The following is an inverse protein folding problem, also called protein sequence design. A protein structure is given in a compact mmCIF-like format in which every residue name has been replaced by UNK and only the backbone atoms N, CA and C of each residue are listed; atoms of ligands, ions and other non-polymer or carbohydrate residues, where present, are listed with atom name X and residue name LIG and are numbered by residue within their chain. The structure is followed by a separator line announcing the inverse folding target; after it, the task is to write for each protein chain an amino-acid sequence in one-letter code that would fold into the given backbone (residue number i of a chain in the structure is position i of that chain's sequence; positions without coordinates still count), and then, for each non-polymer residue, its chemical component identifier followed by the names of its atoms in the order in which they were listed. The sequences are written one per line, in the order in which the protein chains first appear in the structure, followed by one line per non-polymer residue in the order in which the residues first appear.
data_IF_205993702756
#
_entry.id   IF_205993702756
#
_cell.length_a   1.000
_cell.length_b   1.000
_cell.length_c   1.000
_cell.angle_alpha   90.00
_cell.angle_beta   90.00
_cell.angle_gamma   90.00
#
_symmetry.space_group_name_H-M   'P 1'
#
loop_
_entity.id
_entity.type
_entity.pdbx_description
1 polymer ?
#
# COMPACT_ATOMS: atom_id res chain seq x y z
N UNK A 1 9.85 -78.57 17.62
CA UNK A 1 9.60 -78.69 19.20
C UNK A 1 9.89 -76.65 18.96
N UNK A 2 8.98 -76.35 19.82
CA UNK A 2 8.39 -75.72 20.52
C UNK A 2 9.13 -73.96 20.11
N UNK A 3 8.66 -73.01 20.20
CA UNK A 3 7.85 -72.54 20.97
C UNK A 3 7.82 -70.65 20.28
N UNK A 4 6.58 -70.07 20.24
CA UNK A 4 5.65 -69.51 21.06
C UNK A 4 6.45 -68.26 21.37
N UNK A 5 6.12 -66.88 20.75
CA UNK A 5 5.49 -66.26 21.70
C UNK A 5 6.23 -64.62 21.02
N UNK A 6 5.77 -63.29 21.00
CA UNK A 6 4.64 -62.79 21.71
C UNK A 6 4.37 -61.43 20.74
N UNK A 7 3.13 -61.27 20.93
CA UNK A 7 2.67 -59.88 20.02
C UNK A 7 2.90 -58.84 21.31
N UNK A 8 3.49 -57.86 20.51
CA UNK A 8 4.20 -56.33 21.30
C UNK A 8 2.81 -55.23 20.41
N UNK A 9 1.43 -55.08 20.32
CA UNK A 9 0.88 -54.31 19.58
C UNK A 9 1.34 -53.44 20.57
N UNK A 10 2.05 -52.32 20.18
CA UNK A 10 2.54 -50.96 20.69
C UNK A 10 1.69 -50.10 19.74
N UNK A 11 0.63 -49.61 20.63
CA UNK A 11 -0.66 -48.54 19.94
C UNK A 11 0.22 -46.94 20.12
N UNK A 12 0.90 -46.90 18.98
CA UNK A 12 1.46 -45.40 18.53
C UNK A 12 0.24 -44.31 18.36
N UNK A 13 -0.14 -43.89 19.31
CA UNK A 13 -0.82 -42.65 19.28
C UNK A 13 -0.71 -41.33 18.50
N UNK A 14 -0.55 -41.26 17.44
CA UNK A 14 -0.12 -40.19 16.51
C UNK A 14 -1.36 -39.21 16.91
N UNK A 15 -0.84 -38.66 18.34
CA UNK A 15 -1.41 -37.16 18.31
C UNK A 15 -1.29 -36.11 17.09
N UNK A 16 -2.46 -35.73 16.08
CA UNK A 16 -2.13 -34.82 15.61
C UNK A 16 -3.16 -33.74 15.97
N UNK A 17 -1.48 -33.00 16.19
CA UNK A 17 -1.73 -31.35 16.89
C UNK A 17 -1.99 -30.62 15.70
N UNK A 18 -3.38 -30.80 15.82
CA UNK A 18 -4.07 -29.56 14.95
C UNK A 18 -3.58 -28.15 15.80
N UNK A 19 -1.88 -27.88 14.84
CA UNK A 19 -1.75 -26.43 15.08
C UNK A 19 -2.99 -25.48 14.20
N UNK A 20 -3.65 -25.40 15.12
CA UNK A 20 -5.12 -24.13 14.92
C UNK A 20 -4.10 -22.98 14.50
N UNK A 21 -4.28 -22.52 13.25
CA UNK A 21 -3.72 -21.44 12.60
C UNK A 21 -4.64 -19.89 13.75
N UNK A 22 -4.03 -19.03 14.82
CA UNK A 22 -4.87 -19.09 15.27
C UNK A 22 -4.56 -17.55 14.55
N UNK A 23 -5.70 -17.16 14.01
CA UNK A 23 -6.30 -15.68 13.49
C UNK A 23 -5.86 -14.78 14.63
N UNK A 24 -4.31 -14.67 14.36
CA UNK A 24 -4.23 -13.22 15.40
C UNK A 24 -5.13 -12.02 14.97
N UNK A 25 -6.14 -12.24 16.02
CA UNK A 25 -6.96 -10.47 16.01
C UNK A 25 -6.45 -9.67 16.12
N UNK A 26 -5.67 -8.32 15.33
CA UNK A 26 -4.88 -7.79 15.26
C UNK A 26 -5.97 -6.66 15.89
N UNK A 27 -5.23 -6.69 17.66
CA UNK A 27 -6.15 -5.59 18.56
C UNK A 27 -5.42 -3.99 17.90
N UNK A 28 -6.31 -3.59 18.01
CA UNK A 28 -6.27 -1.75 17.41
C UNK A 28 -6.53 -1.37 18.92
N UNK A 29 -6.17 -0.54 19.10
CA UNK A 29 -6.41 0.99 20.43
C UNK A 29 -7.05 2.13 19.31
N UNK A 30 -7.86 2.65 20.56
CA UNK A 30 -8.22 4.45 19.80
C UNK A 30 -8.26 4.88 20.85
N UNK A 31 -8.37 6.79 20.50
CA UNK A 31 -9.19 7.79 21.12
C UNK A 31 -9.34 8.48 20.73
N UNK A 32 -10.28 9.47 20.88
CA UNK A 32 -11.01 10.88 20.15
C UNK A 32 -11.78 11.46 21.62
N UNK A 33 -12.38 12.58 21.24
CA UNK A 33 -13.08 13.80 22.05
C UNK A 33 -14.35 13.00 22.29
N UNK A 34 -14.96 12.42 21.04
CA UNK A 34 -16.49 11.49 21.29
C UNK A 34 -15.96 10.04 20.47
N UNK A 35 -16.81 9.46 21.26
CA UNK A 35 -16.95 8.06 20.53
C UNK A 35 -18.58 7.21 20.80
N UNK A 36 -18.88 7.03 19.54
CA UNK A 36 -20.36 6.29 19.85
C UNK A 36 -20.16 4.96 19.17
N UNK A 37 -20.83 4.28 19.66
CA UNK A 37 -20.32 2.78 19.56
C UNK A 37 -21.90 2.12 19.49
N UNK A 38 -21.85 1.06 18.42
CA UNK A 38 -23.10 0.21 18.23
C UNK A 38 -22.77 -1.09 17.95
N UNK A 39 -23.25 -2.04 18.97
CA UNK A 39 -22.51 -3.60 19.28
C UNK A 39 -23.96 -4.73 18.83
N UNK A 40 -24.90 -3.99 18.36
CA UNK A 40 -25.77 -4.70 17.91
C UNK A 40 -25.31 -5.99 16.53
N UNK A 41 -25.51 -7.13 16.57
CA UNK A 41 -24.95 -7.99 15.35
C UNK A 41 -25.47 -7.42 13.91
N UNK A 42 -24.94 -7.73 12.91
CA UNK A 42 -24.64 -7.33 11.79
C UNK A 42 -24.87 -5.66 11.87
N UNK A 43 -24.91 -4.90 12.61
CA UNK A 43 -24.59 -3.49 12.66
C UNK A 43 -23.09 -2.54 13.46
N UNK A 44 -22.71 -3.85 13.74
CA UNK A 44 -21.47 -3.55 14.38
C UNK A 44 -20.53 -1.93 13.81
N UNK A 45 -20.31 -1.12 14.57
CA UNK A 45 -19.92 0.36 14.10
C UNK A 45 -19.45 1.11 15.43
N UNK A 46 -18.09 1.74 15.20
CA UNK A 46 -17.67 2.65 15.80
C UNK A 46 -17.45 3.91 15.49
N UNK A 47 -17.54 5.35 15.94
CA UNK A 47 -17.54 6.31 15.03
C UNK A 47 -16.77 6.93 16.06
N UNK A 48 -15.73 7.65 15.89
CA UNK A 48 -14.91 8.93 16.71
C UNK A 48 -14.93 10.04 15.69
N UNK A 49 -15.07 10.84 17.35
CA UNK A 49 -15.36 12.32 16.73
C UNK A 49 -14.15 12.96 17.58
N UNK A 50 -13.45 13.92 17.11
CA UNK A 50 -12.20 14.74 17.35
C UNK A 50 -11.06 14.24 18.24
N UNK A 51 -9.97 14.87 17.54
CA UNK A 51 -8.87 14.10 17.62
C UNK A 51 -8.61 12.65 17.57
N UNK A 52 -9.39 11.94 16.77
CA UNK A 52 -9.59 10.84 16.66
C UNK A 52 -8.26 9.97 15.91
N UNK A 53 -8.26 8.84 16.39
CA UNK A 53 -6.75 8.10 16.17
C UNK A 53 -6.69 6.59 16.72
N UNK A 54 -6.75 5.87 15.82
CA UNK A 54 -6.73 4.14 15.87
C UNK A 54 -4.78 4.20 15.56
N UNK A 55 -4.59 3.21 16.53
CA UNK A 55 -3.85 2.81 16.50
C UNK A 55 -3.08 1.12 16.72
N UNK A 56 -2.66 0.43 15.51
CA UNK A 56 -1.77 -1.08 15.45
C UNK A 56 -1.34 -1.18 15.77
N UNK A 57 0.26 -2.09 15.95
CA UNK A 57 1.01 -2.48 15.99
C UNK A 57 2.04 -1.16 15.61
N UNK A 58 1.56 -1.32 13.86
CA UNK A 58 2.34 -0.53 13.02
C UNK A 58 1.61 0.16 12.31
N UNK A 59 0.96 0.59 12.45
CA UNK A 59 -0.20 1.69 11.43
C UNK A 59 -0.80 2.62 12.56
N UNK A 60 -0.74 3.81 12.43
CA UNK A 60 -1.23 5.20 13.02
C UNK A 60 -2.28 5.71 12.18
N UNK A 61 -3.34 5.85 12.56
CA UNK A 61 -4.33 6.93 11.35
C UNK A 61 -4.70 7.74 12.72
N UNK A 62 -5.00 9.40 12.13
CA UNK A 62 -5.43 10.39 12.61
C UNK A 62 -6.22 10.93 11.89
N UNK A 63 -7.27 11.48 12.19
CA UNK A 63 -8.46 12.21 11.32
C UNK A 63 -9.16 12.64 12.46
N UNK A 64 -10.18 13.69 12.07
CA UNK A 64 -11.42 14.69 12.16
C UNK A 64 -12.64 13.61 12.96
N UNK A 65 -12.60 12.78 11.65
CA UNK A 65 -13.49 11.63 12.04
C UNK A 65 -13.01 10.52 12.04
N UNK A 66 -13.32 9.02 12.16
CA UNK A 66 -13.15 7.62 11.98
C UNK A 66 -14.18 7.23 12.20
N UNK A 67 -14.59 5.95 11.61
CA UNK A 67 -15.09 5.29 11.48
C UNK A 67 -14.86 4.23 11.10
N UNK A 68 -15.18 3.10 12.41
CA UNK A 68 -14.63 1.61 12.04
C UNK A 68 -16.28 0.71 11.94
N UNK A 69 -16.38 -0.25 10.95
CA UNK A 69 -18.17 -1.16 10.81
C UNK A 69 -17.55 -2.20 10.24
N UNK A 70 -18.67 -2.82 10.04
CA UNK A 70 -19.00 -4.24 9.45
C UNK A 70 -18.19 -5.25 10.79
N UNK A 71 -18.61 -6.73 10.07
CA UNK A 71 -18.24 -7.68 10.92
C UNK A 71 -16.55 -7.69 10.99
N UNK A 72 -16.78 -7.91 11.96
CA UNK A 72 -15.29 -8.03 13.19
C UNK A 72 -14.84 -6.33 12.71
N UNK A 73 -15.42 -5.28 12.42
CA UNK A 73 -14.80 -4.29 12.10
C UNK A 73 -13.96 -4.39 10.91
N UNK A 74 -14.48 -4.71 9.86
CA UNK A 74 -13.74 -5.02 8.48
C UNK A 74 -13.37 -3.67 8.18
N UNK A 75 -14.43 -2.72 7.99
CA UNK A 75 -14.11 -1.60 7.24
C UNK A 75 -13.63 -0.31 8.03
N UNK A 76 -12.91 0.47 7.55
CA UNK A 76 -12.46 1.74 7.91
C UNK A 76 -12.49 2.87 7.33
N UNK A 77 -12.91 4.36 7.63
CA UNK A 77 -13.05 5.45 7.09
C UNK A 77 -12.53 6.76 8.03
N UNK A 78 -11.91 7.61 7.17
CA UNK A 78 -11.45 8.52 8.05
C UNK A 78 -11.28 10.12 6.91
N UNK A 79 -12.00 10.71 7.65
CA UNK A 79 -11.89 11.95 7.24
C UNK A 79 -11.90 13.23 7.73
N UNK A 80 -10.94 14.44 7.39
CA UNK A 80 -11.12 15.65 8.32
C UNK A 80 -9.45 15.42 8.78
N UNK A 81 -8.25 16.56 8.00
CA UNK A 81 -7.24 16.22 8.61
C UNK A 81 -6.64 15.13 8.69
N UNK A 82 -6.73 14.09 8.19
CA UNK A 82 -6.37 12.60 7.83
C UNK A 82 -5.13 12.51 7.57
N UNK A 83 -3.82 11.95 8.44
CA UNK A 83 -2.60 11.37 8.34
C UNK A 83 -3.17 9.73 8.70
N UNK A 84 -1.98 9.42 7.74
CA UNK A 84 -1.73 7.44 7.79
C UNK A 84 -0.24 7.35 7.75
N UNK A 85 -0.07 6.66 8.82
CA UNK A 85 1.68 6.43 9.31
C UNK A 85 1.51 4.69 9.03
N UNK A 86 2.52 4.38 8.45
CA UNK A 86 2.80 2.83 8.53
C UNK A 86 4.43 2.59 8.63
N UNK A 87 4.60 2.42 9.80
CA UNK A 87 6.23 2.45 10.50
C UNK A 87 6.52 0.99 9.84
N UNK A 88 5.81 -0.31 9.41
CA UNK A 88 6.22 -1.50 8.98
C UNK A 88 7.06 -0.96 7.24
N UNK A 89 6.20 -0.37 6.58
CA UNK A 89 6.08 0.08 5.56
C UNK A 89 7.23 1.36 5.08
N UNK A 90 7.05 1.69 6.21
CA UNK A 90 7.96 3.42 6.25
C UNK A 90 7.00 4.67 5.00
N UNK A 91 5.86 4.23 4.90
CA UNK A 91 4.59 5.05 4.61
C UNK A 91 4.43 6.23 5.55
N UNK A 92 3.78 7.26 5.10
CA UNK A 92 3.21 8.77 4.99
C UNK A 92 2.29 8.84 4.45
N UNK A 93 1.25 9.08 4.31
CA UNK A 93 0.21 9.48 3.43
C UNK A 93 -0.80 10.62 4.23
N UNK A 94 -1.36 11.54 3.44
CA UNK A 94 -2.28 12.65 3.94
C UNK A 94 -3.05 12.99 2.23
N UNK A 95 -4.76 12.70 3.06
CA UNK A 95 -5.43 12.89 2.09
C UNK A 95 -6.61 13.89 2.51
N UNK A 96 -7.71 13.82 1.84
CA UNK A 96 -9.25 14.15 2.70
C UNK A 96 -10.01 13.22 3.08
N UNK A 97 -10.07 12.23 2.47
CA UNK A 97 -10.62 10.94 2.64
C UNK A 97 -9.85 9.31 2.55
N UNK A 98 -10.11 8.44 3.47
CA UNK A 98 -9.63 7.47 3.51
C UNK A 98 -10.52 6.13 3.65
N UNK A 99 -9.98 4.75 3.08
CA UNK A 99 -11.14 3.89 3.36
C UNK A 99 -10.30 2.70 3.38
N UNK A 100 -10.46 1.70 3.99
CA UNK A 100 -9.50 0.61 4.15
C UNK A 100 -10.84 -1.05 4.06
N UNK A 101 -10.41 -1.69 3.32
CA UNK A 101 -10.61 -3.09 3.88
C UNK A 101 -9.97 -4.32 4.11
N UNK A 102 -10.02 -4.06 5.05
CA UNK A 102 -9.36 -4.76 5.99
C UNK A 102 -9.05 -6.57 5.52
N UNK A 103 -10.02 -6.98 5.10
CA UNK A 103 -10.09 -8.49 4.15
C UNK A 103 -9.54 -8.55 3.26
N UNK A 104 -9.88 -7.69 2.11
CA UNK A 104 -8.71 -7.36 1.08
C UNK A 104 -7.97 -6.95 0.90
N UNK A 105 -7.22 -5.91 2.06
CA UNK A 105 -6.18 -5.50 1.85
C UNK A 105 -5.80 -4.52 0.82
N UNK A 106 -7.33 -3.65 0.98
CA UNK A 106 -7.68 -2.71 -0.50
C UNK A 106 -7.56 -1.26 1.05
N UNK A 107 -6.69 -0.46 0.32
CA UNK A 107 -6.81 1.26 0.47
C UNK A 107 -7.03 2.01 -0.19
N UNK A 108 -7.55 3.02 0.03
CA UNK A 108 -7.82 4.20 -1.24
C UNK A 108 -7.93 5.59 -0.31
N UNK A 109 -7.04 6.54 -0.74
CA UNK A 109 -6.91 7.68 -0.75
C UNK A 109 -7.58 9.00 -1.24
N UNK A 110 -7.98 9.32 -1.05
CA UNK A 110 -9.22 10.51 -1.98
C UNK A 110 -8.78 11.94 -1.70
N UNK A 111 -8.78 13.20 -2.44
CA UNK A 111 -8.58 14.19 -2.87
C UNK A 111 -7.32 14.81 -1.77
N UNK A 112 -6.45 15.54 -2.95
CA UNK A 112 -5.19 16.06 -2.55
C UNK A 112 -3.93 15.35 -1.77
N UNK A 113 -4.13 14.04 -2.42
CA UNK A 113 -3.04 13.04 -1.88
C UNK A 113 -2.21 13.01 -2.26
N UNK A 114 -0.94 13.34 -0.83
CA UNK A 114 0.51 13.20 -0.74
C UNK A 114 0.42 12.03 0.12
N UNK A 115 1.96 11.02 -0.40
CA UNK A 115 2.09 9.96 -0.29
C UNK A 115 3.86 10.23 0.14
N UNK A 116 4.69 9.57 1.36
CA UNK A 116 5.63 9.47 1.03
C UNK A 116 6.72 8.15 1.31
N UNK A 117 6.91 7.50 0.59
CA UNK A 117 7.74 6.42 1.29
C UNK A 117 9.18 6.86 1.63
N UNK A 118 9.42 6.40 3.07
CA UNK A 118 10.70 6.98 3.46
C UNK A 118 11.87 5.78 3.03
N UNK A 119 11.72 4.53 2.61
CA UNK A 119 12.08 3.29 2.47
C UNK A 119 12.60 3.53 1.11
N UNK A 120 11.98 3.65 0.01
CA UNK A 120 12.28 4.07 -1.63
C UNK A 120 12.38 5.10 -1.60
N UNK A 121 12.65 6.29 -0.93
CA UNK A 121 12.84 7.73 -0.99
C UNK A 121 11.92 8.79 -2.75
N UNK A 122 10.52 7.98 -2.07
CA UNK A 122 9.38 8.07 -3.42
C UNK A 122 8.64 9.25 -2.65
N UNK A 123 8.40 10.04 -3.15
CA UNK A 123 7.11 10.66 -3.37
C UNK A 123 5.99 11.09 -4.20
N UNK A 124 4.56 10.58 -3.78
CA UNK A 124 3.73 10.24 -4.71
C UNK A 124 2.77 11.72 -4.50
N UNK A 125 2.19 12.51 -5.32
CA UNK A 125 0.82 13.30 -5.44
C UNK A 125 -0.32 12.92 -6.38
N UNK A 126 -1.01 12.87 -6.04
CA UNK A 126 -2.28 12.75 -7.12
C UNK A 126 -3.30 13.09 -6.58
N UNK A 127 -4.63 12.77 -7.10
CA UNK A 127 -5.99 13.00 -6.75
C UNK A 127 -6.96 11.68 -6.18
N UNK A 128 -6.18 10.80 -6.41
CA UNK A 128 -7.04 9.63 -5.82
C UNK A 128 -5.49 8.62 -5.67
N UNK A 129 -5.27 7.92 -4.90
CA UNK A 129 -4.65 6.49 -4.49
C UNK A 129 -5.43 5.37 -4.32
N UNK A 130 -5.24 4.07 -4.87
CA UNK A 130 -5.71 2.69 -4.43
C UNK A 130 -4.29 1.95 -4.90
N UNK A 131 -4.49 1.17 -3.20
CA UNK A 131 -3.49 0.09 -3.10
C UNK A 131 -4.18 -1.40 -2.90
N UNK A 132 -3.92 -2.04 -3.77
CA UNK A 132 -4.83 -3.61 -3.96
C UNK A 132 -3.40 -4.25 -3.43
N UNK A 133 -3.40 -5.09 -1.85
CA UNK A 133 -2.50 -5.72 -1.41
C UNK A 133 -2.64 -7.09 -1.89
N UNK A 134 -3.14 -7.41 -2.48
CA UNK A 134 -3.47 -9.18 -2.94
C UNK A 134 -2.71 -9.22 -4.34
N UNK A 135 -2.91 -8.27 -4.99
CA UNK A 135 -2.64 -7.99 -6.53
C UNK A 135 -1.14 -6.81 -6.44
N UNK A 136 -0.19 -6.57 -5.26
CA UNK A 136 1.03 -6.01 -4.96
C UNK A 136 0.80 -5.35 -6.05
N UNK A 137 -0.30 -4.22 -5.94
CA UNK A 137 -0.72 -2.87 -7.46
C UNK A 137 -0.90 -1.78 -6.65
N UNK A 138 0.13 -0.50 -7.14
CA UNK A 138 -0.66 0.74 -6.69
C UNK A 138 -1.30 1.32 -7.76
N UNK A 139 -2.63 1.98 -7.79
CA UNK A 139 -2.92 2.84 -8.62
C UNK A 139 -3.45 3.96 -8.55
N UNK A 140 -2.76 5.09 -9.06
CA UNK A 140 -2.92 6.84 -8.68
C UNK A 140 -3.09 7.53 -9.99
N UNK A 141 -3.86 8.31 -9.82
CA UNK A 141 -4.87 8.91 -10.68
C UNK A 141 -5.22 10.58 -10.75
N UNK A 142 -5.48 11.00 -11.16
CA UNK A 142 -5.78 12.39 -11.33
C UNK A 142 -4.72 13.17 -10.81
N UNK A 143 -4.00 14.33 -11.70
CA UNK A 143 -2.65 14.92 -12.07
C UNK A 143 -1.50 14.28 -11.34
N UNK A 144 -1.08 13.44 -11.55
CA UNK A 144 -0.32 12.03 -10.85
C UNK A 144 1.05 13.08 -11.15
N UNK A 145 1.80 12.90 -9.73
CA UNK A 145 3.40 13.57 -9.78
C UNK A 145 4.40 12.15 -8.79
N UNK A 146 5.18 12.41 -9.73
CA UNK A 146 5.92 11.14 -8.83
C UNK A 146 6.88 11.58 -8.77
N UNK A 147 8.13 11.94 -7.38
CA UNK A 147 9.38 12.02 -7.71
C UNK A 147 10.44 10.80 -6.76
N UNK A 148 11.42 10.89 -7.37
CA UNK A 148 12.85 10.23 -6.99
C UNK A 148 13.89 10.77 -6.79
N UNK A 149 14.75 10.45 -6.38
CA UNK A 149 16.04 11.27 -6.27
C UNK A 149 16.55 11.85 -7.78
N UNK A 150 16.52 10.14 -8.29
CA UNK A 150 17.11 10.36 -10.04
C UNK A 150 15.72 10.77 -11.12
N UNK A 151 14.74 11.12 -10.44
CA UNK A 151 13.64 10.46 -11.39
C UNK A 151 12.24 11.64 -10.83
N UNK A 152 11.53 12.06 -11.81
CA UNK A 152 10.35 13.27 -12.18
C UNK A 152 9.41 13.01 -13.02
N UNK A 153 8.06 11.92 -12.19
CA UNK A 153 7.26 11.78 -13.45
C UNK A 153 5.73 12.95 -13.09
N UNK A 154 5.52 12.67 -14.49
CA UNK A 154 3.64 13.90 -14.75
C UNK A 154 3.04 12.59 -15.96
N UNK A 155 1.90 11.97 -15.08
CA UNK A 155 1.23 11.89 -16.18
C UNK A 155 -0.65 12.12 -14.95
N UNK A 156 -1.76 11.76 -15.89
CA UNK A 156 -2.74 11.49 -15.07
C UNK A 156 -3.06 10.25 -14.90
N UNK A 157 -2.70 9.29 -15.00
CA UNK A 157 -2.59 7.93 -14.47
C UNK A 157 -1.43 6.91 -14.84
N UNK A 158 -1.34 6.48 -13.31
CA UNK A 158 -0.20 5.72 -13.21
C UNK A 158 -0.45 4.11 -12.25
N UNK A 159 0.13 3.42 -12.45
CA UNK A 159 0.29 2.03 -11.84
C UNK A 159 1.78 1.68 -11.96
N UNK A 160 2.16 1.08 -10.72
CA UNK A 160 3.34 0.94 -9.87
C UNK A 160 2.64 -1.20 -9.93
N UNK A 161 3.35 -1.97 -10.23
CA UNK A 161 3.77 -3.60 -9.94
C UNK A 161 4.52 -3.32 -8.73
N UNK A 162 4.59 -3.65 -7.36
CA UNK A 162 5.38 -3.74 -6.86
C UNK A 162 6.93 -4.76 -6.90
N UNK A 163 5.99 -6.10 -6.55
CA UNK A 163 6.79 -7.35 -6.73
C UNK A 163 7.84 -7.14 -8.53
N UNK A 164 7.34 -6.49 -9.19
CA UNK A 164 7.88 -6.91 -10.71
C UNK A 164 8.90 -5.23 -10.78
N UNK A 165 8.60 -4.13 -9.51
CA UNK A 165 9.42 -2.70 -9.96
C UNK A 165 8.98 -1.97 -11.29
N UNK A 166 7.80 -2.21 -11.58
CA UNK A 166 7.19 -1.53 -12.85
C UNK A 166 6.25 -0.60 -13.08
N UNK A 167 6.41 0.83 -13.41
CA UNK A 167 5.84 1.83 -13.31
C UNK A 167 5.11 1.88 -14.55
N UNK A 168 4.24 1.92 -14.43
CA UNK A 168 3.40 2.06 -15.91
C UNK A 168 2.64 3.62 -15.93
N UNK A 169 3.06 4.49 -17.01
CA UNK A 169 2.22 6.15 -16.91
C UNK A 169 1.86 6.17 -18.31
N UNK A 170 0.50 7.15 -18.43
CA UNK A 170 -0.50 7.20 -19.24
C UNK A 170 -1.65 8.34 -19.34
N UNK A 171 -2.12 9.15 -20.15
CA UNK A 171 -2.80 10.71 -20.42
C UNK A 171 -1.43 11.11 -20.11
N UNK A 172 -0.57 11.26 -21.07
CA UNK A 172 0.53 12.27 -21.60
C UNK A 172 1.61 12.78 -20.81
N UNK A 173 2.17 11.46 -20.74
CA UNK A 173 3.19 11.01 -19.31
C UNK A 173 3.96 11.78 -20.11
N UNK A 174 5.23 12.57 -19.15
CA UNK A 174 6.22 13.55 -19.25
C UNK A 174 7.01 12.67 -17.78
N UNK A 175 8.37 12.29 -18.31
CA UNK A 175 9.36 11.44 -17.65
C UNK A 175 10.92 12.44 -17.50
N UNK A 176 11.31 12.81 -16.66
CA UNK A 176 12.79 13.27 -16.42
C UNK A 176 13.37 12.20 -15.64
N UNK A 177 14.27 11.74 -16.31
CA UNK A 177 14.78 10.70 -15.34
C UNK A 177 16.64 10.43 -15.75
N UNK A 178 17.31 10.20 -14.98
CA UNK A 178 18.95 10.97 -15.10
C UNK A 178 19.16 12.09 -15.93
N UNK A 179 18.66 12.67 -15.86
CA UNK A 179 18.35 14.24 -16.67
C UNK A 179 18.34 14.09 -18.47
N UNK A 180 17.72 13.38 -18.51
CA UNK A 180 16.74 12.77 -19.88
C UNK A 180 15.22 13.08 -19.83
N UNK A 181 14.49 13.82 -20.96
CA UNK A 181 13.28 13.95 -20.50
C UNK A 181 12.75 13.08 -21.98
N UNK A 182 11.59 12.66 -21.14
CA UNK A 182 11.02 11.41 -22.13
C UNK A 182 9.66 11.64 -21.84
N UNK A 183 8.68 11.79 -23.46
CA UNK A 183 7.56 12.00 -23.34
C UNK A 183 6.83 10.81 -24.92
N UNK A 184 5.56 10.12 -24.09
CA UNK A 184 5.09 9.09 -25.46
C UNK A 184 3.65 9.05 -25.09
N UNK A 185 2.81 8.52 -25.65
CA UNK A 185 1.61 8.11 -25.36
C UNK A 185 1.44 7.06 -23.68
N UNK A 186 2.05 6.43 -23.64
CA UNK A 186 2.49 5.70 -22.60
C UNK A 186 3.96 5.45 -22.38
N UNK A 187 4.16 5.09 -21.30
CA UNK A 187 5.69 5.03 -20.79
C UNK A 187 5.87 4.19 -19.80
N UNK A 188 6.23 2.80 -19.93
CA UNK A 188 7.11 1.98 -19.04
C UNK A 188 8.16 1.90 -18.03
N UNK A 189 8.60 2.18 -16.78
CA UNK A 189 9.48 2.05 -16.63
C UNK A 189 9.59 0.87 -16.16
N UNK A 190 11.13 0.02 -16.01
CA UNK A 190 11.31 -0.85 -15.05
C UNK A 190 12.45 -0.58 -14.41
N UNK A 191 12.38 -0.09 -13.18
CA UNK A 191 12.99 0.69 -12.33
C UNK A 191 14.07 -0.26 -11.60
N UNK A 192 14.12 -1.64 -11.71
CA UNK A 192 15.09 -2.70 -11.29
C UNK A 192 16.21 -2.49 -12.77
N UNK A 193 15.96 -2.29 -13.71
CA UNK A 193 16.98 -2.80 -14.88
C UNK A 193 17.59 -1.72 -15.75
N UNK A 194 16.86 -0.63 -14.82
CA UNK A 194 17.31 0.39 -15.51
C UNK A 194 16.94 1.44 -16.96
N UNK A 195 15.32 -0.07 -17.09
CA UNK A 195 14.78 0.42 -18.88
C UNK A 195 13.61 0.98 -18.58
N UNK A 196 13.88 1.93 -20.01
CA UNK A 196 12.52 2.57 -20.10
C UNK A 196 11.84 2.72 -21.54
N UNK A 197 10.38 1.99 -21.81
CA UNK A 197 9.99 1.51 -22.76
C UNK A 197 9.04 2.83 -23.52
N UNK A 198 8.80 3.45 -24.34
CA UNK A 198 8.07 4.42 -25.14
C UNK A 198 7.09 4.06 -26.01
N UNK A 199 6.28 4.26 -26.10
CA UNK A 199 4.81 3.77 -26.95
C UNK A 199 3.80 4.96 -27.61
N UNK A 200 4.06 5.25 -28.63
CA UNK A 200 2.84 5.69 -29.38
C UNK A 200 3.51 7.81 -29.27
N UNK A 201 3.78 8.35 -29.87
CA UNK A 201 4.12 9.88 -30.03
C UNK A 201 5.18 10.29 -29.41
N UNK A 202 6.47 9.58 -29.48
CA UNK A 202 7.71 9.35 -28.84
C UNK A 202 8.52 10.66 -29.52
N UNK A 203 8.98 11.34 -28.07
CA UNK A 203 9.86 12.23 -28.18
C UNK A 203 10.73 12.25 -27.06
N UNK A 204 11.93 12.60 -27.20
CA UNK A 204 13.00 12.30 -26.27
C UNK A 204 14.38 13.40 -26.37
N UNK A 205 14.73 14.15 -25.22
CA UNK A 205 15.62 15.13 -25.57
C UNK A 205 16.98 14.06 -24.39
N UNK A 206 18.13 13.56 -24.90
CA UNK A 206 19.18 13.10 -24.43
C UNK A 206 20.14 14.10 -24.11
N UNK A 207 20.81 14.24 -22.87
CA UNK A 207 21.58 14.94 -22.51
C UNK A 207 23.23 13.48 -22.98
N UNK A 208 24.50 14.46 -23.45
CA UNK A 208 25.44 13.34 -23.90
C UNK A 208 26.29 13.70 -22.59
N UNK A 209 26.28 12.34 -21.36
CA UNK A 209 27.01 12.80 -20.14
C UNK A 209 28.36 13.02 -20.22
N UNK A 210 29.12 14.16 -20.22
CA UNK A 210 30.29 14.27 -20.64
C UNK A 210 30.98 13.48 -19.38
N UNK A 211 32.17 12.66 -20.37
CA UNK A 211 32.92 11.78 -19.56
C UNK A 211 34.05 12.52 -19.24
N UNK A 212 34.04 12.63 -17.88
CA UNK A 212 34.87 13.21 -16.89
C UNK A 212 36.27 13.06 -17.50
N UNK A 213 37.02 14.29 -17.92
CA UNK A 213 38.19 13.73 -18.64
C UNK A 213 39.23 13.22 -16.79
N UNK A 214 39.54 12.05 -17.06
CA UNK A 214 40.76 11.43 -15.91
C UNK A 214 42.26 11.93 -16.47
N UNK A 215 42.30 13.48 -16.35
CA UNK A 215 43.99 13.66 -15.71
C UNK A 215 44.48 12.64 -14.73
#
# INVERSE_FOLDING_TARGET
MKRLSSACILLLLCSTVLLGAQERSRQFSFRSDRSTTVLSEGRERTRLEGNARIETDSVVITADVIEVYGDSFRYAEASGNLRVVDSDRGIELTAREFFYDRERDISRAIGAVYMEDTRNEVVVRGGFLESLGEEDTVLIQVNVRIFREDMTARAEFARFLREQEILELSGLPIVIWKGDEYRATRIQMDLANDEIVLQGSVQGTVSPQSQGDEE
#
